data_IF_406285412528
#
_entry.id   IF_406285412528
#
_cell.length_a   1.000
_cell.length_b   1.000
_cell.length_c   1.000
_cell.angle_alpha   90.00
_cell.angle_beta   90.00
_cell.angle_gamma   90.00
#
_symmetry.space_group_name_H-M   'P 1'
#
loop_
_entity.id
_entity.type
_entity.pdbx_description
1 polymer ?
#
# COMPACT_ATOMS: atom_id res chain seq x y z
N UNK A 1 -17.70 37.61 40.55
CA UNK A 1 -17.27 36.98 39.86
C UNK A 1 -15.99 37.05 39.32
N UNK A 2 -15.42 35.88 39.82
CA UNK A 2 -13.95 35.46 40.41
C UNK A 2 -13.37 35.10 38.93
N UNK A 3 -12.49 36.25 38.60
CA UNK A 3 -11.37 35.52 36.76
C UNK A 3 -10.83 34.83 37.27
N UNK A 4 -11.41 33.19 36.47
CA UNK A 4 -10.00 32.19 36.94
C UNK A 4 -8.81 32.57 36.09
N UNK A 5 -7.95 33.03 36.37
CA UNK A 5 -6.09 33.24 35.85
C UNK A 5 -6.01 31.66 34.85
N UNK A 6 -5.96 31.68 33.45
CA UNK A 6 -5.75 30.36 32.43
C UNK A 6 -4.04 30.73 33.34
N UNK A 7 -3.91 29.56 33.89
CA UNK A 7 -2.33 29.13 34.38
C UNK A 7 -1.40 28.65 32.70
N UNK A 8 -0.89 30.34 32.30
CA UNK A 8 0.38 29.01 30.46
C UNK A 8 0.61 27.63 31.08
N UNK A 9 0.37 26.84 30.10
CA UNK A 9 0.71 25.85 29.35
C UNK A 9 2.28 25.73 29.69
N UNK A 10 3.25 24.87 30.67
CA UNK A 10 4.81 24.88 30.50
C UNK A 10 4.97 24.41 29.68
N UNK A 11 6.16 25.62 29.46
CA UNK A 11 7.61 25.69 27.98
C UNK A 11 7.53 24.02 28.12
N UNK A 12 6.93 23.75 26.78
CA UNK A 12 7.87 22.69 25.66
C UNK A 12 9.35 22.49 26.41
N UNK A 13 10.07 21.94 27.03
CA UNK A 13 11.13 21.46 27.28
C UNK A 13 11.74 21.41 25.19
N UNK A 14 12.65 22.00 24.85
CA UNK A 14 13.42 21.74 23.63
C UNK A 14 13.66 20.44 23.89
N UNK A 15 13.69 19.37 23.14
CA UNK A 15 14.13 18.03 23.48
C UNK A 15 15.47 17.82 22.51
N UNK A 16 16.76 17.79 22.96
CA UNK A 16 17.79 17.32 22.08
C UNK A 16 17.53 16.68 21.65
N UNK A 17 18.11 16.31 20.18
CA UNK A 17 18.18 15.62 19.46
C UNK A 17 19.64 15.59 18.50
N UNK A 18 19.71 14.11 18.52
CA UNK A 18 20.84 13.65 17.55
C UNK A 18 20.72 13.77 16.09
N UNK A 19 21.69 14.17 15.38
CA UNK A 19 21.07 14.76 13.62
C UNK A 19 22.44 14.43 13.14
N UNK A 20 22.13 13.81 11.96
CA UNK A 20 22.93 13.19 11.08
C UNK A 20 22.25 14.04 9.57
N UNK A 21 23.74 13.97 8.68
CA UNK A 21 23.42 14.56 7.56
C UNK A 21 23.83 13.20 6.50
N UNK A 22 22.89 13.10 5.30
CA UNK A 22 23.18 12.15 4.43
C UNK A 22 22.44 12.87 2.76
N UNK A 23 22.78 12.17 1.86
CA UNK A 23 22.68 12.62 0.83
C UNK A 23 21.17 12.43 -0.03
N UNK A 24 20.68 11.41 0.31
CA UNK A 24 19.33 11.11 -0.39
C UNK A 24 18.49 10.20 1.24
N UNK A 25 17.47 10.83 1.67
CA UNK A 25 16.69 10.48 2.69
C UNK A 25 15.24 10.15 2.11
N UNK A 26 14.81 8.89 2.11
CA UNK A 26 13.40 8.15 1.59
C UNK A 26 12.45 8.49 2.58
N UNK A 27 11.71 7.85 2.17
CA UNK A 27 10.34 8.04 3.28
C UNK A 27 9.16 6.89 3.14
N UNK A 28 9.04 5.78 3.09
CA UNK A 28 8.41 5.14 3.01
C UNK A 28 8.73 4.13 2.28
N UNK A 29 8.73 2.82 2.31
CA UNK A 29 9.25 1.81 1.37
C UNK A 29 8.01 0.72 0.72
N UNK A 30 7.37 1.81 -0.20
CA UNK A 30 6.06 1.15 -1.01
C UNK A 30 6.96 1.03 -2.42
N UNK A 31 6.10 0.15 -3.18
CA UNK A 31 6.14 0.03 -5.01
C UNK A 31 6.62 0.99 -5.44
N UNK A 32 5.86 1.87 -4.82
CA UNK A 32 6.85 3.46 -5.42
C UNK A 32 8.43 3.57 -4.98
N UNK A 33 8.90 3.76 -4.08
CA UNK A 33 10.14 3.64 -3.58
C UNK A 33 10.67 2.55 -3.88
N UNK A 34 10.38 1.38 -3.97
CA UNK A 34 10.99 0.60 -4.42
C UNK A 34 11.45 0.61 -6.49
N UNK A 35 10.60 1.10 -6.84
CA UNK A 35 10.74 1.65 -8.36
C UNK A 35 11.87 2.51 -8.21
N UNK A 36 11.62 3.78 -7.47
CA UNK A 36 12.78 5.03 -7.69
C UNK A 36 14.30 4.31 -7.13
N UNK A 37 14.15 3.29 -6.18
CA UNK A 37 15.54 3.21 -5.43
C UNK A 37 16.51 2.43 -6.25
N UNK A 38 15.20 1.23 -7.55
CA UNK A 38 15.92 0.12 -8.58
C UNK A 38 16.60 1.05 -9.19
N UNK A 39 15.59 1.62 -9.93
CA UNK A 39 16.49 2.70 -11.09
C UNK A 39 17.06 3.58 -10.51
N UNK A 40 17.55 4.05 -9.39
CA UNK A 40 18.71 4.92 -9.10
C UNK A 40 19.98 3.80 -9.21
N UNK A 41 19.99 2.60 -8.51
CA UNK A 41 20.95 1.83 -8.05
C UNK A 41 21.33 1.11 -9.35
N UNK A 42 20.12 1.17 -10.53
CA UNK A 42 20.91 0.48 -11.62
C UNK A 42 21.61 1.96 -12.34
N UNK A 43 20.96 3.03 -12.86
CA UNK A 43 21.96 3.69 -13.36
C UNK A 43 23.21 4.27 -12.94
N UNK A 44 23.35 3.97 -11.47
CA UNK A 44 24.89 4.49 -10.29
C UNK A 44 25.41 2.75 -10.83
N UNK A 45 25.06 1.72 -11.36
CA UNK A 45 25.85 0.98 -11.28
C UNK A 45 26.18 0.62 -12.81
N UNK A 46 25.49 1.15 -13.76
CA UNK A 46 25.60 1.18 -15.05
C UNK A 46 26.56 2.27 -15.33
N UNK A 47 27.31 3.24 -14.45
CA UNK A 47 28.12 4.62 -14.48
C UNK A 47 28.76 4.85 -13.33
N UNK A 48 29.62 3.47 -13.31
CA UNK A 48 30.49 4.14 -12.06
C UNK A 48 31.88 4.70 -12.28
N UNK A 49 31.63 5.43 -10.93
CA UNK A 49 32.95 6.55 -11.22
C UNK A 49 32.39 7.91 -11.43
N UNK A 50 30.70 7.96 -12.31
CA UNK A 50 29.80 9.43 -12.45
C UNK A 50 30.18 9.96 -10.90
N UNK A 51 30.31 11.51 -11.38
CA UNK A 51 30.82 12.50 -9.63
C UNK A 51 29.08 12.59 -9.33
N UNK A 52 28.25 12.18 -10.26
CA UNK A 52 26.93 12.46 -9.95
C UNK A 52 26.28 11.47 -8.86
N UNK A 53 27.02 10.57 -8.47
CA UNK A 53 27.03 9.31 -7.63
C UNK A 53 28.40 9.55 -6.38
N UNK A 54 28.66 10.76 -6.48
CA UNK A 54 29.58 10.91 -5.31
C UNK A 54 29.07 11.45 -3.90
N UNK A 55 28.69 11.46 -2.79
CA UNK A 55 28.14 11.93 -1.52
C UNK A 55 28.68 13.93 -1.73
N UNK A 56 28.00 14.75 -1.56
CA UNK A 56 27.86 15.62 -1.18
C UNK A 56 28.39 16.15 0.35
N UNK A 57 27.98 15.13 1.14
CA UNK A 57 27.91 15.27 2.52
C UNK A 57 28.96 14.46 2.80
N UNK A 58 29.93 13.97 2.11
CA UNK A 58 30.82 12.87 2.36
C UNK A 58 32.16 13.07 1.60
N UNK A 59 32.62 14.19 0.88
CA UNK A 59 33.23 14.01 -0.38
C UNK A 59 34.40 13.02 -0.53
N UNK A 60 34.45 12.73 -1.20
CA UNK A 60 35.55 10.97 -1.94
C UNK A 60 34.61 9.59 -1.17
N UNK A 61 33.43 9.74 -0.69
CA UNK A 61 32.81 8.84 -0.56
C UNK A 61 31.71 8.43 -1.38
N UNK A 62 31.19 7.28 -1.63
CA UNK A 62 29.63 6.89 -2.25
C UNK A 62 28.42 7.90 -1.49
N UNK A 63 27.83 7.87 -2.84
CA UNK A 63 26.37 8.86 -2.29
C UNK A 63 25.33 8.17 -1.17
N UNK A 64 25.22 8.28 -0.22
CA UNK A 64 24.37 8.16 1.16
C UNK A 64 23.20 8.18 0.85
N UNK A 65 22.58 7.19 0.67
CA UNK A 65 21.06 6.65 0.20
C UNK A 65 20.17 5.94 1.43
N UNK A 66 19.83 6.16 2.75
CA UNK A 66 18.64 6.00 3.42
C UNK A 66 17.05 5.87 3.34
N UNK A 67 16.45 4.92 3.04
CA UNK A 67 14.69 4.95 3.30
C UNK A 67 14.73 4.02 4.70
N UNK A 68 13.44 4.87 5.24
CA UNK A 68 13.43 4.67 6.50
C UNK A 68 11.67 4.18 6.24
N UNK A 69 11.63 3.14 7.04
CA UNK A 69 9.96 2.48 6.72
C UNK A 69 9.10 2.18 7.96
N UNK A 70 8.15 2.52 8.26
CA UNK A 70 7.38 2.33 9.52
C UNK A 70 7.08 0.99 9.75
N UNK A 71 6.75 0.35 9.33
CA UNK A 71 6.46 -0.99 9.14
C UNK A 71 8.02 -1.92 9.73
N UNK A 72 7.77 -2.67 10.92
CA UNK A 72 8.80 -3.79 11.32
C UNK A 72 9.34 -4.50 10.48
N UNK A 73 8.69 -5.22 8.97
CA UNK A 73 8.64 -5.89 7.87
C UNK A 73 8.26 -5.17 6.95
N UNK A 74 9.31 -5.59 5.83
CA UNK A 74 8.87 -5.25 4.39
C UNK A 74 8.02 -5.79 3.59
N UNK A 75 7.98 -7.15 4.25
CA UNK A 75 6.60 -8.00 3.93
C UNK A 75 5.28 -7.34 4.62
N UNK A 76 5.32 -6.62 5.36
CA UNK A 76 3.68 -6.15 5.82
C UNK A 76 2.75 -5.09 5.31
N UNK A 77 2.87 -5.38 4.11
CA UNK A 77 2.30 -4.94 2.33
C UNK A 77 1.06 -5.63 2.17
N UNK A 78 0.05 -5.05 1.30
CA UNK A 78 -1.20 -5.48 1.48
C UNK A 78 -1.21 -6.86 0.55
N UNK A 79 -1.23 -8.15 0.76
CA UNK A 79 -2.04 -9.30 -0.28
C UNK A 79 -2.70 -9.16 -0.75
N UNK A 80 -2.26 -9.80 -2.22
CA UNK A 80 -3.45 -9.91 -3.05
C UNK A 80 -3.86 -8.43 -3.93
N UNK A 81 -2.80 -8.53 -4.99
CA UNK A 81 -2.71 -7.09 -6.06
C UNK A 81 -3.03 -7.99 -7.28
N UNK A 82 -3.58 -7.16 -7.97
CA UNK A 82 -3.64 -7.77 -9.98
C UNK A 82 -2.97 -6.56 -10.51
N UNK A 83 -2.24 -6.44 -11.05
CA UNK A 83 -1.64 -5.54 -12.14
C UNK A 83 -1.05 -5.49 -13.37
N UNK A 84 -1.12 -4.78 -14.05
CA UNK A 84 -0.67 -5.32 -15.70
C UNK A 84 0.69 -4.94 -16.15
N UNK A 85 1.78 -4.76 -14.68
CA UNK A 85 2.81 -4.86 -14.11
C UNK A 85 3.91 -4.09 -15.48
N UNK A 86 3.33 -3.19 -15.98
CA UNK A 86 3.96 -2.35 -16.93
C UNK A 86 5.50 -1.54 -16.27
N UNK A 87 4.81 -1.17 -14.87
CA UNK A 87 5.94 0.03 -14.05
C UNK A 87 7.36 -1.34 -13.91
N UNK A 88 6.46 -2.79 -13.14
CA UNK A 88 7.32 -3.60 -12.84
C UNK A 88 8.48 -3.99 -13.86
N UNK A 89 7.91 -4.58 -15.03
CA UNK A 89 8.82 -5.08 -16.01
C UNK A 89 9.35 -4.04 -16.60
N UNK A 90 9.34 -2.56 -16.26
CA UNK A 90 10.12 -1.83 -17.29
C UNK A 90 11.78 -1.33 -15.57
N UNK A 91 11.15 -1.70 -14.38
CA UNK A 91 12.34 -1.58 -13.71
C UNK A 91 13.14 -3.38 -13.29
N UNK A 92 12.50 -4.05 -13.58
CA UNK A 92 13.20 -6.05 -13.74
C UNK A 92 12.50 -6.40 -15.12
N UNK A 93 13.21 -5.52 -16.43
CA UNK A 93 13.27 -6.26 -17.68
C UNK A 93 12.92 -8.29 -17.81
N UNK A 94 13.86 -8.34 -17.08
CA UNK A 94 14.20 -10.30 -17.15
C UNK A 94 13.65 -10.72 -16.06
N UNK A 95 12.54 -9.95 -15.51
CA UNK A 95 11.61 -10.43 -14.18
C UNK A 95 11.18 -11.85 -14.51
N UNK A 96 11.14 -12.75 -13.65
CA UNK A 96 10.59 -14.20 -13.68
C UNK A 96 9.70 -14.08 -12.46
N UNK A 97 8.39 -14.25 -12.62
CA UNK A 97 7.55 -14.05 -11.73
C UNK A 97 7.60 -15.14 -10.54
N UNK A 98 7.77 -16.48 -10.50
CA UNK A 98 8.56 -17.68 -9.97
C UNK A 98 9.21 -16.97 -9.09
N UNK A 99 9.73 -16.11 -8.76
CA UNK A 99 11.38 -15.74 -8.25
C UNK A 99 10.76 -14.60 -6.89
N UNK A 100 9.57 -14.40 -7.07
CA UNK A 100 8.60 -13.49 -6.60
C UNK A 100 7.71 -14.41 -5.04
N UNK A 101 7.71 -14.64 -4.25
CA UNK A 101 7.08 -14.86 -3.92
C UNK A 101 5.18 -14.80 -3.16
N UNK A 102 4.60 -15.84 -3.73
CA UNK A 102 3.19 -15.93 -4.23
C UNK A 102 2.66 -14.93 -5.22
N UNK A 103 3.96 -14.58 -5.95
CA UNK A 103 3.68 -14.18 -7.48
C UNK A 103 3.49 -15.45 -8.82
N UNK A 104 1.90 -14.76 -9.62
CA UNK A 104 1.80 -15.29 -10.59
C UNK A 104 1.52 -14.38 -11.93
N UNK A 105 1.64 -14.88 -12.65
CA UNK A 105 0.73 -14.52 -14.36
C UNK A 105 -0.43 -14.64 -14.38
N UNK A 106 -1.69 -13.64 -14.61
CA UNK A 106 -2.94 -13.24 -15.13
C UNK A 106 -3.03 -14.30 -16.41
N UNK A 107 -3.48 -15.99 -16.17
CA UNK A 107 -4.15 -16.47 -17.11
C UNK A 107 -5.17 -16.40 -17.17
N UNK A 108 -6.25 -16.08 -16.13
CA UNK A 108 -7.66 -16.50 -16.65
C UNK A 108 -8.41 -15.47 -15.43
N UNK A 109 -9.21 -14.49 -16.32
CA UNK A 109 -10.21 -13.33 -15.46
C UNK A 109 -11.52 -13.72 -16.10
N UNK A 110 -12.43 -13.61 -14.67
CA UNK A 110 -13.78 -13.61 -14.58
C UNK A 110 -14.11 -12.51 -13.96
N UNK A 111 -15.48 -12.33 -14.18
CA UNK A 111 -16.31 -10.96 -13.44
C UNK A 111 -17.48 -11.96 -13.24
N UNK A 112 -17.75 -11.65 -11.83
CA UNK A 112 -18.89 -12.51 -11.20
C UNK A 112 -19.97 -11.77 -10.56
N UNK A 113 -21.23 -11.66 -10.98
CA UNK A 113 -22.21 -11.25 -10.15
C UNK A 113 -22.78 -12.16 -9.27
N UNK A 114 -22.74 -11.65 -8.50
CA UNK A 114 -22.66 -12.17 -6.77
C UNK A 114 -24.55 -12.03 -6.20
N UNK A 115 -25.35 -13.05 -6.21
CA UNK A 115 -26.66 -13.03 -6.16
C UNK A 115 -26.86 -13.61 -4.54
N UNK A 116 -27.76 -12.90 -3.90
CA UNK A 116 -28.20 -12.45 -2.31
C UNK A 116 -28.94 -14.29 -2.12
N UNK A 117 -28.00 -14.84 -1.47
CA UNK A 117 -28.16 -16.32 -1.39
C UNK A 117 -29.28 -16.43 0.28
N UNK A 118 -28.95 -15.35 0.57
CA UNK A 118 -29.96 -15.49 2.67
C UNK A 118 -31.24 -13.90 2.61
N UNK A 119 -31.13 -13.50 1.66
CA UNK A 119 -31.97 -12.23 1.91
C UNK A 119 -31.73 -11.31 2.47
N UNK A 120 -30.53 -11.68 2.90
CA UNK A 120 -30.04 -10.60 4.01
C UNK A 120 -29.75 -8.93 2.82
N UNK A 121 -29.46 -8.38 1.98
CA UNK A 121 -28.84 -7.37 0.86
C UNK A 121 -30.21 -6.43 1.39
N UNK A 122 -29.95 -5.40 1.17
CA UNK A 122 -30.75 -4.48 0.84
C UNK A 122 -31.02 -3.52 -0.38
N UNK A 123 -31.30 -4.73 -1.83
CA UNK A 123 -31.00 -4.46 -2.84
C UNK A 123 -32.25 -4.08 -2.97
N UNK A 124 -32.80 -2.78 -4.30
CA UNK A 124 -33.97 -2.19 -4.67
C UNK A 124 -34.27 -3.44 -5.23
N UNK A 125 -35.62 -3.42 -5.16
CA UNK A 125 -37.06 -4.41 -5.51
C UNK A 125 -36.38 -4.60 -7.32
N UNK A 126 -35.96 -3.60 -7.81
CA UNK A 126 -35.55 -4.34 -8.90
C UNK A 126 -34.45 -5.41 -9.23
N UNK A 127 -33.29 -4.61 -8.48
CA UNK A 127 -32.58 -5.68 -8.26
C UNK A 127 -32.93 -7.10 -7.84
N UNK A 128 -34.01 -7.20 -6.78
CA UNK A 128 -34.33 -8.55 -6.34
C UNK A 128 -35.34 -9.27 -7.60
N UNK A 129 -35.81 -8.48 -8.41
CA UNK A 129 -36.17 -9.59 -9.42
C UNK A 129 -35.34 -10.16 -10.30
N UNK A 130 -34.70 -8.74 -10.45
CA UNK A 130 -33.45 -9.06 -11.55
C UNK A 130 -32.71 -10.63 -10.38
N UNK A 131 -32.22 -10.81 -9.76
CA UNK A 131 -32.17 -11.87 -9.00
C UNK A 131 -33.01 -13.06 -8.64
N UNK A 132 -34.12 -12.65 -8.91
CA UNK A 132 -35.42 -13.54 -9.33
C UNK A 132 -35.38 -14.49 -10.25
N UNK A 133 -35.02 -13.77 -11.45
CA UNK A 133 -34.99 -13.94 -12.64
C UNK A 133 -33.80 -15.22 -13.30
N UNK A 134 -32.83 -14.44 -12.67
CA UNK A 134 -31.80 -14.94 -12.89
C UNK A 134 -31.79 -16.26 -12.08
N UNK A 135 -31.88 -16.36 -10.89
CA UNK A 135 -32.58 -17.79 -10.32
C UNK A 135 -33.09 -18.67 -11.30
N UNK A 136 -34.29 -18.31 -11.24
CA UNK A 136 -34.83 -19.16 -12.04
C UNK A 136 -34.11 -19.51 -13.20
N UNK A 137 -33.70 -18.97 -14.37
CA UNK A 137 -33.08 -19.69 -15.20
C UNK A 137 -32.22 -20.80 -15.00
N UNK A 138 -31.53 -20.22 -13.95
CA UNK A 138 -30.51 -21.21 -13.17
C UNK A 138 -29.54 -21.27 -14.07
N UNK A 139 -28.94 -23.20 -13.81
CA UNK A 139 -27.71 -23.48 -14.85
C UNK A 139 -28.07 -23.01 -16.24
N UNK A 140 -29.11 -22.96 -16.86
CA UNK A 140 -29.39 -22.64 -18.54
C UNK A 140 -28.90 -21.12 -18.69
N UNK A 141 -29.30 -20.43 -17.42
CA UNK A 141 -28.71 -18.52 -17.46
C UNK A 141 -27.79 -18.91 -17.09
N UNK A 142 -26.78 -19.23 -16.49
CA UNK A 142 -25.28 -19.41 -16.61
C UNK A 142 -25.34 -18.93 -15.05
N UNK A 143 -26.15 -19.82 -13.79
CA UNK A 143 -25.73 -19.28 -12.62
C UNK A 143 -25.53 -20.30 -12.17
N UNK A 144 -24.20 -20.36 -11.29
CA UNK A 144 -23.93 -22.09 -10.57
C UNK A 144 -23.46 -21.18 -8.81
N UNK A 145 -23.89 -21.80 -7.87
CA UNK A 145 -23.72 -21.64 -6.43
C UNK A 145 -23.85 -20.20 -6.18
N UNK A 146 -24.91 -19.75 -6.78
CA UNK A 146 -25.48 -17.98 -6.38
C UNK A 146 -24.36 -17.21 -6.99
N UNK A 147 -23.93 -17.57 -8.10
CA UNK A 147 -23.24 -16.42 -9.27
C UNK A 147 -23.18 -16.36 -10.38
N UNK A 148 -23.64 -15.70 -10.96
CA UNK A 148 -23.43 -14.92 -12.51
C UNK A 148 -22.36 -14.89 -13.02
N UNK A 149 -21.83 -15.48 -13.92
CA UNK A 149 -20.48 -15.27 -14.52
C UNK A 149 -20.65 -14.53 -15.60
N UNK A 150 -20.08 -12.94 -15.80
CA UNK A 150 -20.70 -12.27 -16.60
C UNK A 150 -19.57 -13.20 -18.64
N UNK A 151 -20.32 -12.63 -19.37
CA UNK A 151 -19.41 -13.42 -20.88
C UNK A 151 -18.38 -12.43 -21.38
N UNK A 152 -18.18 -11.56 -20.65
CA UNK A 152 -16.49 -10.69 -21.03
C UNK A 152 -16.06 -10.23 -19.60
N UNK A 153 -15.41 -9.65 -19.78
CA UNK A 153 -14.20 -8.74 -18.70
C UNK A 153 -13.79 -7.84 -19.05
N UNK A 154 -14.82 -6.56 -18.69
CA UNK A 154 -14.77 -4.90 -18.85
C UNK A 154 -12.97 -4.92 -18.91
N UNK A 155 -12.58 -3.68 -20.07
CA UNK A 155 -11.49 -3.78 -20.76
C UNK A 155 -10.85 -2.93 -19.48
N UNK A 156 -11.54 -2.21 -18.43
CA UNK A 156 -11.03 -1.29 -16.92
C UNK A 156 -10.22 -2.72 -16.49
N UNK A 157 -10.45 -3.96 -16.34
CA UNK A 157 -10.31 -4.77 -15.49
C UNK A 157 -9.39 -5.91 -15.68
N UNK A 158 -9.31 -5.53 -17.42
CA UNK A 158 -8.42 -6.42 -17.71
C UNK A 158 -7.34 -6.14 -17.58
N UNK A 159 -6.47 -7.32 -16.96
CA UNK A 159 -4.85 -7.73 -16.45
C UNK A 159 -4.36 -9.26 -17.40
N UNK A 160 -4.75 -9.66 -18.13
CA UNK A 160 -4.31 -10.72 -18.68
C UNK A 160 -2.71 -10.74 -19.35
N UNK A 161 -2.09 -11.35 -18.83
CA UNK A 161 -0.22 -11.26 -18.96
C UNK A 161 0.56 -10.88 -18.12
N UNK A 162 -0.27 -9.64 -17.18
CA UNK A 162 -0.20 -9.19 -16.31
C UNK A 162 0.39 -9.97 -14.97
N UNK A 163 0.31 -9.60 -13.90
CA UNK A 163 0.65 -10.22 -12.30
C UNK A 163 -0.37 -10.35 -11.42
N UNK A 164 -0.68 -11.42 -10.91
CA UNK A 164 -0.79 -11.60 -8.74
C UNK A 164 0.29 -11.06 -8.47
N UNK A 165 -0.04 -10.26 -7.21
CA UNK A 165 0.90 -10.57 -6.16
C UNK A 165 0.54 -10.18 -4.94
N UNK A 166 1.25 -10.60 -3.62
CA UNK A 166 1.38 -9.93 -2.65
C UNK A 166 2.29 -9.07 -2.18
N UNK A 167 1.32 -7.50 -2.08
CA UNK A 167 2.70 -6.39 -2.12
C UNK A 167 3.47 -6.84 -1.31
N UNK A 168 3.40 -6.87 0.18
CA UNK A 168 4.79 -7.35 1.00
C UNK A 168 5.56 -8.52 0.36
N UNK A 169 5.14 -9.30 0.19
CA UNK A 169 6.03 -10.12 -0.72
C UNK A 169 7.10 -9.26 -1.66
N UNK A 170 6.24 -8.83 -2.69
CA UNK A 170 6.91 -8.29 -3.49
C UNK A 170 7.60 -7.25 -2.90
N UNK A 171 7.74 -6.42 -2.12
CA UNK A 171 8.41 -5.18 -1.31
C UNK A 171 9.48 -5.86 -0.70
N UNK A 172 9.40 -7.08 0.02
CA UNK A 172 10.28 -7.88 0.61
C UNK A 172 11.65 -8.15 -0.63
N UNK A 173 11.20 -8.89 -1.64
CA UNK A 173 12.05 -9.10 -2.54
C UNK A 173 12.78 -8.10 -3.29
N UNK A 174 11.84 -6.79 -3.37
CA UNK A 174 12.64 -5.94 -4.05
C UNK A 174 13.70 -5.51 -2.94
N UNK A 175 13.88 -5.00 -1.63
CA UNK A 175 14.19 -4.96 -0.62
C UNK A 175 15.36 -5.34 -0.49
N UNK A 176 15.40 -7.03 -0.44
CA UNK A 176 16.35 -7.67 -0.77
C UNK A 176 17.47 -7.71 -1.90
N UNK A 177 17.10 -7.51 -3.24
CA UNK A 177 17.43 -7.15 -4.15
C UNK A 177 18.66 -6.20 -3.88
N UNK A 178 17.30 -4.51 -3.26
CA UNK A 178 18.27 -3.43 -3.13
C UNK A 178 19.92 -3.44 -2.44
N UNK A 179 19.06 -4.34 -1.30
CA UNK A 179 20.35 -4.18 0.23
C UNK A 179 21.49 -4.81 -0.30
N UNK A 180 21.48 -6.04 -1.09
CA UNK A 180 22.32 -6.93 -1.93
C UNK A 180 23.63 -6.14 -2.65
N UNK A 181 22.88 -4.77 -3.15
CA UNK A 181 23.79 -4.06 -3.79
C UNK A 181 24.78 -2.91 -3.12
N UNK A 182 24.60 -3.32 -1.97
CA UNK A 182 25.08 -2.70 -0.90
C UNK A 182 25.18 -0.96 -0.98
N UNK A 183 24.20 -0.33 -1.96
CA UNK A 183 24.15 0.88 -2.08
C UNK A 183 23.17 1.96 -1.48
N UNK A 184 22.04 1.19 -1.25
CA UNK A 184 21.41 1.31 -0.40
C UNK A 184 20.96 0.66 0.70
N UNK A 185 20.49 1.50 2.15
CA UNK A 185 20.30 0.95 3.34
C UNK A 185 18.98 1.24 3.65
N UNK A 186 18.22 0.26 3.22
CA UNK A 186 16.49 0.22 4.26
C UNK A 186 16.94 -0.11 5.58
N UNK A 187 15.75 1.32 6.00
CA UNK A 187 15.53 0.81 7.60
C UNK A 187 13.88 0.47 8.20
N UNK A 188 13.83 -0.85 8.30
CA UNK A 188 12.33 -1.27 9.02
C UNK A 188 12.20 -0.43 10.40
N UNK A 189 10.96 -0.48 11.00
CA UNK A 189 10.71 -0.26 12.08
C UNK A 189 10.99 0.97 12.41
N UNK A 190 11.08 1.73 11.26
CA UNK A 190 12.17 3.54 11.69
C UNK A 190 11.17 4.48 10.99
N UNK A 191 9.60 4.55 12.09
CA UNK A 191 8.91 5.49 11.78
C UNK A 191 9.56 7.41 11.70
N UNK A 192 9.02 7.47 10.49
CA UNK A 192 8.83 9.26 10.55
C UNK A 192 7.96 9.92 10.65
N UNK A 193 8.50 11.05 11.63
CA UNK A 193 7.63 11.90 12.36
C UNK A 193 6.62 13.15 11.14
N UNK A 194 8.07 13.40 10.52
CA UNK A 194 7.49 14.64 9.72
C UNK A 194 8.69 14.98 8.79
N UNK A 195 8.66 16.12 8.03
CA UNK A 195 9.64 16.90 7.16
C UNK A 195 10.41 17.96 8.28
N UNK A 196 11.67 18.37 8.33
CA UNK A 196 12.76 19.23 8.65
C UNK A 196 12.43 20.42 7.67
N UNK A 197 12.27 21.58 7.80
CA UNK A 197 12.31 22.70 6.74
C UNK A 197 13.33 24.15 7.54
N UNK A 198 14.00 24.61 6.41
CA UNK A 198 14.80 25.27 6.94
C UNK A 198 14.33 26.87 6.03
N UNK A 199 13.55 27.85 6.56
CA UNK A 199 12.63 28.43 5.75
C UNK A 199 11.46 27.72 4.77
N UNK A 200 11.44 28.22 3.48
CA UNK A 200 10.78 27.36 2.92
C UNK A 200 10.91 26.20 2.04
N UNK A 201 12.57 25.68 2.52
CA UNK A 201 13.13 24.39 1.99
C UNK A 201 12.88 23.35 2.93
N UNK A 202 12.66 21.96 2.22
CA UNK A 202 12.77 20.80 3.19
C UNK A 202 14.28 20.41 2.80
N UNK A 203 14.43 20.22 4.79
CA UNK A 203 16.18 19.93 5.05
C UNK A 203 16.14 18.75 5.29
N UNK A 204 15.32 18.00 5.09
CA UNK A 204 15.37 16.43 5.53
C UNK A 204 13.95 15.83 6.48
N UNK A 205 14.13 14.62 7.23
CA UNK A 205 13.42 14.36 8.02
C UNK A 205 13.73 14.43 9.43
N UNK A 206 12.54 14.35 10.23
CA UNK A 206 12.36 13.85 11.99
C UNK A 206 12.08 12.75 11.94
N UNK A 207 12.74 11.50 12.42
CA UNK A 207 12.44 10.09 13.34
C UNK A 207 11.70 10.25 13.91
N UNK A 208 10.22 9.36 14.11
CA UNK A 208 9.31 9.57 15.18
C UNK A 208 9.77 9.05 16.87
N UNK A 209 9.72 9.69 17.85
CA UNK A 209 9.82 9.59 19.13
C UNK A 209 9.27 8.15 19.50
N UNK A 210 10.60 7.46 20.47
CA UNK A 210 10.04 5.58 20.99
C UNK A 210 9.54 6.50 22.45
N UNK A 211 9.24 5.37 22.93
CA UNK A 211 8.71 5.28 24.45
C UNK A 211 7.83 6.44 25.04
N UNK A 212 6.42 6.75 24.07
CA UNK A 212 5.75 7.78 24.17
C UNK A 212 4.52 7.60 24.65
N UNK A 213 3.40 7.93 25.59
CA UNK A 213 2.06 7.27 25.68
C UNK A 213 1.31 7.82 24.58
N UNK A 214 0.35 7.80 25.31
CA UNK A 214 -1.16 8.33 24.36
C UNK A 214 -1.06 9.58 23.74
N UNK A 215 -0.74 10.31 24.76
CA UNK A 215 -1.28 12.03 24.79
C UNK A 215 0.62 12.59 23.41
N UNK A 216 1.66 11.53 23.47
CA UNK A 216 2.68 11.90 23.22
C UNK A 216 3.89 12.34 23.92
N UNK A 217 3.74 12.19 25.31
CA UNK A 217 4.08 12.62 26.38
C UNK A 217 5.47 11.18 26.03
N UNK A 218 6.64 11.86 26.84
CA UNK A 218 8.11 10.61 27.68
C UNK A 218 7.29 10.00 28.10
N UNK A 219 7.52 9.04 27.88
CA UNK A 219 7.06 7.98 29.22
C UNK A 219 8.43 6.93 29.77
N UNK A 220 8.39 5.80 29.84
CA UNK A 220 9.75 4.94 30.67
C UNK A 220 10.13 4.67 29.57
N UNK A 221 11.38 4.14 28.92
CA UNK A 221 12.11 3.79 27.80
C UNK A 221 11.91 5.26 26.69
N UNK A 222 11.61 6.25 26.65
CA UNK A 222 11.86 7.27 25.85
C UNK A 222 12.87 7.41 25.29
N UNK A 223 12.90 7.58 24.17
CA UNK A 223 13.84 8.11 23.06
C UNK A 223 13.59 8.74 22.30
N UNK A 224 14.27 9.87 21.97
CA UNK A 224 14.12 11.29 20.94
C UNK A 224 14.39 10.62 19.70
N UNK A 225 13.53 10.52 18.52
CA UNK A 225 14.00 10.70 17.54
C UNK A 225 15.15 11.61 16.79
N UNK A 226 15.80 10.86 16.09
CA UNK A 226 16.98 11.61 14.72
C UNK A 226 16.66 12.52 14.12
N UNK A 227 16.85 13.80 13.69
CA UNK A 227 16.95 14.15 13.21
C UNK A 227 17.76 14.43 11.43
N UNK A 228 16.96 13.53 10.42
CA UNK A 228 18.21 13.16 9.26
C UNK A 228 18.03 14.21 8.28
N UNK A 229 18.97 15.24 8.10
CA UNK A 229 19.09 16.14 7.04
C UNK A 229 19.90 15.47 6.02
N UNK A 230 18.95 16.10 4.80
CA UNK A 230 19.25 15.58 3.74
C UNK A 230 19.18 16.18 2.61
N UNK A 231 20.09 16.23 1.30
CA UNK A 231 20.20 17.09 0.04
C UNK A 231 19.04 16.85 -0.94
N UNK A 232 18.54 15.48 -0.59
CA UNK A 232 17.20 15.67 -1.43
C UNK A 232 16.16 14.83 -0.62
N UNK A 233 15.04 14.80 -0.07
CA UNK A 233 14.26 14.05 0.45
C UNK A 233 13.28 13.82 -0.29
N UNK A 234 13.02 12.20 -0.77
CA UNK A 234 12.16 11.33 -1.34
C UNK A 234 11.37 11.14 -0.42
N UNK A 235 9.71 11.39 -0.62
CA UNK A 235 8.63 10.91 0.00
C UNK A 235 7.83 10.13 -1.00
N UNK A 236 7.62 9.00 -0.14
CA UNK A 236 6.75 7.61 -0.84
C UNK A 236 5.84 6.48 0.53
N UNK A 237 5.42 7.53 0.99
CA UNK A 237 4.69 7.35 2.25
C UNK A 237 2.94 6.71 1.98
N UNK A 238 2.54 6.83 0.55
CA UNK A 238 1.50 6.16 0.64
C UNK A 238 0.49 7.04 0.49
N UNK A 239 -0.50 6.81 0.08
CA UNK A 239 -2.24 7.98 -0.11
C UNK A 239 -2.53 8.59 1.24
N UNK A 240 -2.14 8.04 3.02
CA UNK A 240 -2.51 8.14 3.91
C UNK A 240 -1.05 8.93 4.78
N UNK A 241 0.05 9.05 4.46
CA UNK A 241 1.18 8.94 4.61
C UNK A 241 1.43 10.74 5.54
N UNK A 242 2.06 10.61 6.39
CA UNK A 242 2.50 11.88 7.39
C UNK A 242 2.64 12.70 7.07
N UNK A 243 4.19 12.39 6.35
CA UNK A 243 4.89 13.58 5.54
C UNK A 243 4.45 14.18 4.43
N UNK A 244 3.94 13.58 3.31
CA UNK A 244 3.10 13.75 2.08
C UNK A 244 2.12 15.06 3.05
N UNK A 245 1.37 14.49 3.63
CA UNK A 245 0.33 15.56 4.03
C UNK A 245 1.06 16.89 4.88
N UNK A 246 2.09 16.50 5.57
CA UNK A 246 2.69 18.06 6.27
C UNK A 246 3.44 18.80 5.10
N UNK A 247 4.47 18.08 3.90
CA UNK A 247 4.21 19.00 3.12
C UNK A 247 3.49 19.71 1.62
N UNK A 248 2.38 19.11 2.23
CA UNK A 248 0.89 19.79 1.27
C UNK A 248 0.58 21.00 1.92
N UNK A 249 0.56 20.69 3.54
CA UNK A 249 -0.23 21.89 4.09
C UNK A 249 1.16 23.01 4.42
N UNK A 250 2.69 22.53 4.25
CA UNK A 250 3.98 23.68 4.82
C UNK A 250 3.63 24.31 2.85
N UNK A 251 3.81 23.61 1.89
CA UNK A 251 4.20 24.54 1.08
C UNK A 251 2.33 24.99 0.16
N UNK A 252 1.16 24.61 1.04
CA UNK A 252 0.01 25.24 0.65
C UNK A 252 -0.43 25.01 -1.04
N UNK A 253 -0.21 23.84 -1.20
CA UNK A 253 -0.57 22.78 -2.27
C UNK A 253 -1.76 22.71 -2.57
N UNK A 254 -2.76 22.39 -4.18
CA UNK A 254 -3.80 22.30 -3.60
C UNK A 254 -4.12 21.13 -2.91
N UNK A 255 -5.37 21.05 -2.10
CA UNK A 255 -5.48 20.01 -1.57
C UNK A 255 -6.78 19.57 -2.70
N UNK A 256 -6.88 18.93 -3.66
CA UNK A 256 -7.29 18.74 -4.51
C UNK A 256 -7.86 16.81 -4.70
N UNK A 257 -7.32 16.46 -4.04
CA UNK A 257 -7.12 14.89 -3.63
C UNK A 257 -8.13 14.87 -2.45
N UNK A 258 -9.74 15.37 -2.29
CA UNK A 258 -10.53 15.70 -1.61
C UNK A 258 -10.61 14.20 -1.11
N UNK A 259 -10.37 13.46 0.18
CA UNK A 259 -10.20 12.12 0.47
C UNK A 259 -11.87 11.84 0.32
N UNK A 260 -12.45 12.12 -0.25
CA UNK A 260 -14.05 11.65 -0.66
C UNK A 260 -13.95 10.38 -1.12
N UNK A 261 -13.29 9.80 -2.07
CA UNK A 261 -13.62 8.87 -2.85
C UNK A 261 -12.61 7.71 -2.36
N UNK A 262 -12.62 7.13 -1.04
CA UNK A 262 -11.59 6.06 -0.09
C UNK A 262 -13.04 5.03 -0.28
N UNK A 263 -12.00 4.05 -0.29
CA UNK A 263 -12.60 2.49 0.05
C UNK A 263 -12.25 1.59 1.30
N UNK A 264 -12.63 1.38 1.81
CA UNK A 264 -12.29 0.32 2.87
C UNK A 264 -12.26 -1.07 2.79
N UNK A 265 -10.77 -1.77 2.41
CA UNK A 265 -10.70 -2.73 2.32
C UNK A 265 -10.44 -3.68 3.16
N UNK A 266 -11.26 -4.82 3.28
CA UNK A 266 -11.01 -6.40 4.04
C UNK A 266 -9.90 -7.23 3.15
N UNK A 267 -9.34 -7.81 3.38
CA UNK A 267 -8.33 -8.79 2.72
C UNK A 267 -8.32 -10.22 3.93
N UNK A 268 -8.24 -11.55 3.05
CA UNK A 268 -7.35 -12.44 3.83
C UNK A 268 -6.74 -13.37 2.77
N UNK A 269 -5.54 -14.18 3.38
CA UNK A 269 -4.85 -15.16 2.84
C UNK A 269 -5.70 -16.67 3.01
N UNK A 270 -6.44 -17.42 2.41
CA UNK A 270 -6.92 -18.70 2.70
C UNK A 270 -5.72 -19.46 2.00
N UNK A 271 -5.78 -20.73 2.78
CA UNK A 271 -5.05 -21.94 1.48
C UNK A 271 -6.54 -22.85 1.20
N UNK A 272 -6.60 -23.05 -0.12
CA UNK A 272 -7.63 -23.89 -0.95
C UNK A 272 -7.11 -25.35 -0.27
N UNK A 273 -8.11 -26.25 -0.23
CA UNK A 273 -8.00 -27.63 0.00
C UNK A 273 -7.71 -28.08 -1.12
N UNK A 274 -7.09 -29.62 -1.42
CA UNK A 274 -6.44 -30.39 -2.05
C UNK A 274 -7.05 -30.31 -3.95
N UNK A 275 -8.37 -30.83 -3.19
CA UNK A 275 -9.21 -31.18 -4.05
C UNK A 275 -9.77 -30.00 -5.11
N UNK A 276 -9.30 -28.68 -4.87
CA UNK A 276 -9.67 -27.43 -5.32
C UNK A 276 -9.08 -27.69 -7.03
N UNK A 277 -10.13 -27.07 -7.62
CA UNK A 277 -9.81 -26.81 -9.49
C UNK A 277 -9.72 -25.55 -9.74
N UNK A 278 -9.07 -24.36 -8.28
CA UNK A 278 -8.38 -23.28 -9.04
C UNK A 278 -7.04 -23.37 -9.28
N UNK A 279 -6.63 -22.87 -10.35
CA UNK A 279 -5.28 -22.40 -10.41
C UNK A 279 -4.68 -20.86 -10.52
N UNK A 280 -3.30 -21.38 -9.84
CA UNK A 280 -2.87 -20.13 -10.00
C UNK A 280 -2.77 -19.44 -11.31
N UNK A 281 -2.59 -18.18 -11.22
CA UNK A 281 -2.87 -17.44 -12.14
C UNK A 281 -4.30 -16.87 -12.22
N UNK A 282 -5.65 -17.43 -11.95
CA UNK A 282 -6.95 -17.28 -11.66
C UNK A 282 -7.09 -16.23 -10.53
N UNK A 283 -8.12 -14.72 -11.68
CA UNK A 283 -8.29 -13.65 -11.24
C UNK A 283 -9.95 -13.29 -11.06
N UNK A 284 -10.86 -13.32 -10.13
CA UNK A 284 -12.22 -13.24 -10.29
C UNK A 284 -12.25 -11.61 -9.84
N UNK A 285 -12.89 -11.27 -10.30
CA UNK A 285 -13.86 -9.75 -10.23
C UNK A 285 -15.06 -9.97 -9.73
N UNK A 286 -15.60 -9.75 -8.25
CA UNK A 286 -16.58 -9.71 -7.68
C UNK A 286 -17.63 -8.86 -7.29
N UNK A 287 -18.58 -8.59 -7.72
CA UNK A 287 -19.94 -7.70 -7.45
C UNK A 287 -20.98 -8.12 -6.89
N UNK A 288 -21.71 -7.32 -6.40
CA UNK A 288 -23.23 -7.23 -6.14
C UNK A 288 -23.83 -8.19 -4.99
N UNK A 289 -23.10 -8.83 -4.18
CA UNK A 289 -23.29 -9.01 -2.44
C UNK A 289 -22.26 -8.29 -1.92
N UNK A 290 -22.79 -8.24 -0.71
CA UNK A 290 -23.44 -7.67 0.02
C UNK A 290 -24.73 -6.32 -1.21
N UNK A 291 -24.14 -5.50 -1.28
CA UNK A 291 -24.50 -4.57 -2.10
C UNK A 291 -24.15 -4.46 -3.64
N UNK A 292 -24.59 -4.05 -4.40
CA UNK A 292 -24.17 -4.31 -6.33
C UNK A 292 -23.12 -3.21 -6.04
N UNK A 293 -22.78 -1.98 -4.85
CA UNK A 293 -21.50 -0.99 -5.54
C UNK A 293 -20.89 -1.63 -4.41
N UNK A 294 -20.66 -2.75 -3.75
CA UNK A 294 -19.84 -3.31 -2.98
C UNK A 294 -18.48 -4.55 -3.84
N UNK A 295 -17.53 -4.15 -4.14
CA UNK A 295 -16.37 -4.80 -5.11
C UNK A 295 -15.50 -5.95 -4.27
N UNK A 296 -15.37 -6.91 -4.35
CA UNK A 296 -14.67 -7.94 -4.20
C UNK A 296 -13.59 -8.70 -5.37
N UNK A 297 -12.65 -9.43 -4.65
CA UNK A 297 -12.53 -10.26 -5.45
C UNK A 297 -11.18 -11.47 -4.98
N UNK A 298 -11.11 -12.28 -5.76
CA UNK A 298 -10.25 -13.43 -5.65
C UNK A 298 -9.44 -13.83 -6.43
N UNK A 299 -7.72 -13.96 -5.94
CA UNK A 299 -6.52 -14.13 -6.95
C UNK A 299 -6.23 -15.26 -6.12
N UNK A 300 -5.72 -16.22 -7.27
CA UNK A 300 -5.26 -17.54 -6.71
C UNK A 300 -3.67 -17.13 -7.38
N UNK A 301 -2.54 -17.90 -6.39
CA UNK A 301 -1.20 -17.42 -6.42
C UNK A 301 -1.06 -19.49 -6.32
N UNK A 302 0.22 -19.23 -6.30
CA UNK A 302 1.17 -20.09 -6.23
C UNK A 302 0.95 -21.07 -4.99
N UNK A 303 1.29 -22.46 -4.83
CA UNK A 303 0.85 -23.39 -3.12
C UNK A 303 -0.80 -23.17 -3.00
N UNK A 304 -1.52 -23.41 -4.14
CA UNK A 304 -2.83 -23.35 -2.92
C UNK A 304 -3.28 -22.08 -2.21
N UNK A 305 -2.53 -21.17 -2.51
CA UNK A 305 -2.96 -19.53 -1.42
C UNK A 305 -3.98 -19.04 -2.66
N UNK A 306 -4.98 -17.89 -1.68
CA UNK A 306 -5.62 -17.16 -2.47
C UNK A 306 -5.74 -16.27 -1.65
N UNK A 307 -5.93 -15.15 -1.87
CA UNK A 307 -5.90 -13.58 -1.63
C UNK A 307 -7.53 -13.27 -2.28
N UNK A 308 -8.32 -13.60 -0.97
CA UNK A 308 -9.98 -12.82 -1.38
C UNK A 308 -10.36 -11.53 -0.63
N UNK A 309 -11.10 -10.60 -0.68
CA UNK A 309 -11.53 -9.73 -0.48
C UNK A 309 -12.72 -8.85 -0.52
N UNK A 310 -13.13 -7.72 -0.12
CA UNK A 310 -14.15 -6.75 -0.84
C UNK A 310 -13.58 -5.52 -0.39
N UNK A 311 -14.07 -4.44 -1.23
CA UNK A 311 -13.70 -3.15 -0.91
C UNK A 311 -15.11 -2.47 -0.61
N UNK A 312 -15.56 -1.69 0.46
CA UNK A 312 -16.83 -0.68 0.78
C UNK A 312 -16.30 0.41 0.78
N UNK A 313 -16.90 1.71 -0.56
CA UNK A 313 -17.04 2.76 -0.15
C UNK A 313 -17.23 3.59 0.91
N UNK A 314 -16.41 4.70 1.08
CA UNK A 314 -16.37 5.59 1.99
C UNK A 314 -17.54 6.48 2.25
N UNK A 315 -18.59 6.84 0.93
CA UNK A 315 -19.22 6.97 0.77
C UNK A 315 -20.81 5.94 1.52
N UNK A 316 -20.30 4.59 1.38
CA UNK A 316 -21.48 3.89 2.31
C UNK A 316 -21.33 4.57 3.91
N UNK A 317 -22.23 5.42 4.71
CA UNK A 317 -22.12 5.87 5.79
C UNK A 317 -23.34 4.60 6.97
N UNK A 318 -23.55 3.66 5.99
CA UNK A 318 -24.43 2.68 7.21
C UNK A 318 -23.61 2.16 8.07
N UNK A 319 -23.21 1.97 9.13
CA UNK A 319 -22.59 1.13 10.20
C UNK A 319 -23.02 -0.13 10.11
N UNK A 320 -23.86 -0.85 9.57
CA UNK A 320 -24.34 -2.53 9.50
C UNK A 320 -23.22 -2.68 8.43
N UNK A 321 -23.03 -1.68 7.31
CA UNK A 321 -22.11 -2.20 6.16
C UNK A 321 -20.84 -2.27 6.63
N UNK A 322 -20.12 -2.99 7.15
CA UNK A 322 -18.80 -2.41 7.39
C UNK A 322 -17.73 -3.69 6.76
N UNK A 323 -16.50 -3.38 6.44
CA UNK A 323 -15.98 -4.27 5.45
C UNK A 323 -16.05 -5.95 6.08
N UNK A 324 -15.58 -6.07 7.65
CA UNK A 324 -15.87 -6.90 8.25
C UNK A 324 -16.98 -7.90 8.05
N UNK A 325 -18.36 -7.01 8.62
CA UNK A 325 -20.00 -7.39 8.26
C UNK A 325 -20.18 -7.93 6.67
N UNK A 326 -19.45 -7.91 6.01
CA UNK A 326 -19.51 -7.97 4.27
C UNK A 326 -18.90 -9.03 4.16
N UNK A 327 -17.67 -9.35 4.63
CA UNK A 327 -16.84 -10.87 4.24
C UNK A 327 -17.50 -12.09 5.51
#
# INVERSE_FOLDING_TARGET
MSVETMTAAPPVTEIDRQSMDVDIACVGFGPAMGGFLTTLTREWTAHPGDPAFESKVAPGMLLQVLCYERADDLAAGVSGVVTRAQGIRASFPDLNPAEIPMAAEVKQERVMYLLDPIGASRRSLTLRATDAALRVMGPLGGVRDHAFELPWTPGFLHKHGGLILSIGQFNQWVGSQLMATGLVQIWPGSPVAGPLFTDKKVDGLRLADQGVDKSGAPADGFMAGMDVRAQLTVVGDGPVGAVGQALDDHLGLPKGNARREWALGMKFVIELSEDSNLEPGTVWHTFGYPEPEIFGFLYVHPERLVSVGIFVPSWMSDPSRTAYRSL
#
